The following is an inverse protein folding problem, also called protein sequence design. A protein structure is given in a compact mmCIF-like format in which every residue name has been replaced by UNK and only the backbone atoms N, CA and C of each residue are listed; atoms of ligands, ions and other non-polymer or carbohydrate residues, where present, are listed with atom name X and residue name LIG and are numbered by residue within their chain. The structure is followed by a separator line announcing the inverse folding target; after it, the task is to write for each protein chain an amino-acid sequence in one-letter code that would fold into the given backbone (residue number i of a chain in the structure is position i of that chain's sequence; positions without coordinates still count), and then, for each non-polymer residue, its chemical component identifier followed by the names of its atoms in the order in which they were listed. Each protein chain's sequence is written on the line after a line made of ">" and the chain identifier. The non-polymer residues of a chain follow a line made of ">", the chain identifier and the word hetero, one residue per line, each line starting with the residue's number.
data_IF_683318432890
#
_entry.id   IF_683318432890
#
_cell.length_a   1.000
_cell.length_b   1.000
_cell.length_c   1.000
_cell.angle_alpha   90.00
_cell.angle_beta   90.00
_cell.angle_gamma   90.00
#
_symmetry.space_group_name_H-M   'P 1'
#
loop_
_entity.id
_entity.type
_entity.pdbx_description
1 polymer ?
#
# COMPACT_ATOMS: atom_id res chain seq x y z
N UNK A 1 16.28 1.70 -6.58
CA UNK A 1 15.93 1.49 -5.29
C UNK A 1 15.16 0.20 -5.24
N UNK A 2 14.80 -0.76 -4.25
CA UNK A 2 14.21 -1.17 -3.83
C UNK A 2 13.84 -1.69 -2.38
N UNK A 3 12.43 -2.21 -2.21
CA UNK A 3 11.49 -2.06 -1.52
C UNK A 3 11.58 -3.53 -1.00
N UNK A 4 12.34 -3.86 -0.07
CA UNK A 4 11.88 -5.38 0.62
C UNK A 4 11.31 -5.72 1.92
N UNK A 5 10.19 -6.43 2.04
CA UNK A 5 9.65 -6.61 3.43
C UNK A 5 9.28 -8.17 3.62
N UNK A 6 9.91 -8.62 4.88
CA UNK A 6 9.50 -10.15 5.19
C UNK A 6 9.06 -9.87 6.19
N UNK A 7 7.62 -10.96 6.86
CA UNK A 7 7.78 -11.59 7.84
C UNK A 7 8.63 -12.97 8.52
N UNK A 8 9.14 -12.98 9.52
CA UNK A 8 9.21 -13.97 10.25
C UNK A 8 8.50 -13.81 11.82
N UNK A 9 8.55 -15.38 11.68
CA UNK A 9 7.88 -15.91 12.95
C UNK A 9 8.31 -16.77 13.08
N UNK A 10 9.60 -16.42 14.42
CA UNK A 10 10.56 -17.38 15.33
C UNK A 10 11.53 -17.90 14.05
N UNK A 11 12.20 -18.77 13.52
CA UNK A 11 13.51 -19.16 12.73
C UNK A 11 12.10 -19.29 10.86
N UNK A 12 11.08 -19.15 10.85
CA UNK A 12 10.39 -19.58 9.77
C UNK A 12 10.28 -17.80 9.17
N UNK A 13 10.76 -18.21 7.58
CA UNK A 13 10.38 -16.84 6.39
C UNK A 13 8.78 -17.47 6.28
N UNK A 14 8.16 -16.06 7.21
CA UNK A 14 6.47 -16.57 6.15
C UNK A 14 5.93 -16.24 5.16
N UNK A 15 6.41 -15.25 4.22
CA UNK A 15 6.59 -14.31 3.21
C UNK A 15 7.66 -13.72 2.87
N UNK A 16 7.99 -12.83 1.86
CA UNK A 16 8.84 -11.50 1.33
C UNK A 16 8.17 -11.10 0.27
N UNK A 17 8.03 -9.71 0.58
CA UNK A 17 7.59 -9.19 -0.58
C UNK A 17 8.81 -8.24 -1.17
N UNK A 18 9.39 -8.04 -2.44
CA UNK A 18 10.12 -7.29 -3.49
C UNK A 18 9.02 -6.60 -4.43
N UNK A 19 9.73 -5.34 -3.99
CA UNK A 19 9.43 -4.34 -4.95
C UNK A 19 10.49 -3.59 -5.66
N UNK A 20 10.34 -2.73 -6.99
CA UNK A 20 11.52 -1.82 -7.43
C UNK A 20 11.08 -0.87 -8.39
N UNK A 21 11.55 0.27 -8.79
CA UNK A 21 11.35 1.25 -9.65
C UNK A 21 12.09 0.45 -10.64
N UNK A 22 12.11 0.39 -12.09
CA UNK A 22 12.93 -0.08 -12.91
C UNK A 22 13.38 1.43 -14.30
N UNK A 23 14.48 1.80 -14.72
CA UNK A 23 14.71 2.82 -15.66
C UNK A 23 13.44 3.77 -15.53
N UNK A 24 14.16 4.61 -13.70
CA UNK A 24 13.91 6.04 -13.60
C UNK A 24 15.33 7.25 -13.82
N UNK A 25 14.68 7.91 -15.02
CA UNK A 25 15.54 9.03 -15.29
C UNK A 25 15.89 10.23 -14.44
N UNK A 26 14.94 10.34 -13.56
CA UNK A 26 14.94 11.26 -12.61
C UNK A 26 14.73 10.31 -10.90
N UNK A 27 14.48 11.14 -9.58
CA UNK A 27 14.00 10.91 -8.42
C UNK A 27 13.42 10.04 -8.44
N UNK A 28 13.68 8.76 -7.51
CA UNK A 28 12.52 8.05 -7.02
C UNK A 28 12.24 8.07 -5.68
N UNK A 29 10.89 7.55 -5.53
CA UNK A 29 10.26 8.19 -4.41
C UNK A 29 9.51 6.56 -3.82
N UNK A 30 10.12 6.67 -2.81
CA UNK A 30 9.42 5.35 -2.17
C UNK A 30 9.10 6.12 -0.58
N UNK A 31 7.83 6.09 -0.21
CA UNK A 31 7.09 6.54 1.05
C UNK A 31 6.16 5.83 2.18
N UNK A 32 6.42 5.24 2.73
CA UNK A 32 6.05 4.57 3.74
C UNK A 32 4.69 5.13 4.22
N UNK A 33 3.28 4.75 4.22
CA UNK A 33 2.41 5.45 4.97
C UNK A 33 2.36 4.68 6.63
N UNK A 34 2.50 5.34 7.20
CA UNK A 34 2.84 4.65 9.21
C UNK A 34 1.90 4.18 9.40
N UNK A 35 0.65 4.98 8.74
CA UNK A 35 -0.36 4.93 9.73
C UNK A 35 -1.59 3.57 9.28
N UNK A 36 -0.88 2.70 8.09
CA UNK A 36 -1.05 1.73 7.21
C UNK A 36 -0.71 0.47 8.02
N UNK A 37 0.72 0.60 8.77
CA UNK A 37 1.35 -0.30 9.17
C UNK A 37 0.47 -1.28 10.64
N UNK A 38 0.04 -2.55 10.69
CA UNK A 38 -0.71 -2.89 11.42
C UNK A 38 -0.71 -4.31 11.46
N UNK A 39 -0.60 -5.12 12.98
CA UNK A 39 -1.10 -6.34 12.81
C UNK A 39 -2.60 -6.65 13.45
N UNK A 40 -3.66 -7.22 12.28
CA UNK A 40 -5.28 -6.85 12.56
C UNK A 40 -5.47 -8.43 13.09
N UNK A 41 -6.04 -9.10 14.07
CA UNK A 41 -6.38 -10.48 14.26
C UNK A 41 -8.06 -10.60 14.03
N UNK A 42 -8.70 -9.53 13.81
CA UNK A 42 -9.96 -9.74 13.22
C UNK A 42 -9.82 -10.55 11.94
N UNK A 43 -9.64 -10.52 10.99
CA UNK A 43 -9.50 -11.25 9.98
C UNK A 43 -9.56 -12.29 9.65
N UNK A 44 -8.40 -12.79 10.67
CA UNK A 44 -7.95 -14.53 10.08
C UNK A 44 -8.36 -15.43 11.33
N UNK A 45 -9.54 -15.50 12.45
CA UNK A 45 -10.25 -16.56 13.22
C UNK A 45 -8.54 -16.25 14.83
N UNK A 46 -8.15 -15.05 14.69
CA UNK A 46 -7.00 -15.21 15.88
C UNK A 46 -5.87 -14.99 15.39
N UNK A 47 -5.55 -15.41 13.85
CA UNK A 47 -3.94 -15.46 13.39
C UNK A 47 -4.17 -13.84 13.01
N UNK A 48 -3.00 -13.64 13.26
CA UNK A 48 -2.61 -12.05 12.52
C UNK A 48 -2.62 -11.74 11.19
N UNK A 49 -3.44 -10.93 10.66
CA UNK A 49 -3.37 -10.10 9.16
C UNK A 49 -2.25 -8.77 9.26
N UNK A 50 -0.98 -9.06 8.79
CA UNK A 50 -0.05 -8.07 8.18
C UNK A 50 -0.43 -7.11 7.26
N UNK A 51 -0.79 -5.74 7.88
CA UNK A 51 -1.10 -4.46 6.83
C UNK A 51 -0.31 -3.33 6.61
N UNK A 52 0.09 -3.37 5.51
CA UNK A 52 0.91 -2.06 5.26
C UNK A 52 1.08 -1.28 3.60
N UNK A 53 1.26 -0.22 3.75
CA UNK A 53 1.28 0.51 2.59
C UNK A 53 2.38 1.39 2.50
N UNK A 54 2.48 1.90 1.25
CA UNK A 54 3.47 2.49 0.28
C UNK A 54 3.45 3.16 -0.93
N UNK A 55 4.15 4.36 -1.22
CA UNK A 55 4.00 5.29 -2.35
C UNK A 55 5.13 4.39 -3.01
N UNK A 56 5.35 4.31 -3.97
CA UNK A 56 6.88 3.86 -4.63
C UNK A 56 6.72 4.63 -6.35
N UNK A 57 7.44 5.12 -7.26
CA UNK A 57 7.32 5.71 -8.20
C UNK A 57 8.70 6.40 -8.36
N UNK A 58 9.01 7.00 -10.26
CA UNK A 58 9.76 7.89 -10.77
C UNK A 58 8.94 9.00 -10.54
N UNK A 59 9.79 9.97 -10.19
CA UNK A 59 9.06 11.72 -10.11
C UNK A 59 10.18 12.82 -10.63
N UNK A 60 9.86 13.68 -11.55
CA UNK A 60 10.55 15.03 -11.95
C UNK A 60 10.27 15.93 -10.83
N UNK A 61 9.40 15.95 -10.25
CA UNK A 61 8.74 17.24 -9.46
C UNK A 61 7.44 16.38 -8.57
N UNK A 62 6.49 17.46 -8.33
CA UNK A 62 5.19 17.43 -7.72
C UNK A 62 4.09 15.72 -8.38
N UNK A 63 5.02 14.92 -8.47
CA UNK A 63 3.80 13.94 -9.63
C UNK A 63 2.98 13.16 -8.42
N UNK A 64 1.93 12.73 -9.10
CA UNK A 64 1.32 10.88 -8.05
C UNK A 64 2.06 9.90 -8.35
N UNK A 65 2.36 9.00 -7.54
CA UNK A 65 2.91 7.86 -7.71
C UNK A 65 1.82 7.12 -7.21
N UNK A 66 2.48 5.38 -7.60
CA UNK A 66 1.51 4.25 -7.40
C UNK A 66 1.21 4.35 -5.82
N UNK A 67 0.26 4.22 -5.24
CA UNK A 67 0.13 3.61 -3.74
C UNK A 67 -0.08 1.97 -3.89
N UNK A 68 0.17 1.25 -2.54
CA UNK A 68 0.38 0.05 -2.71
C UNK A 68 -0.07 -0.22 -1.61
N UNK A 69 -1.39 -0.90 -1.25
CA UNK A 69 -1.45 -1.69 0.34
C UNK A 69 -1.80 -2.87 -0.11
N UNK A 70 -0.93 -3.18 1.18
CA UNK A 70 -1.26 -4.84 1.18
C UNK A 70 -1.55 -5.30 1.94
N UNK A 71 -2.44 -6.52 2.30
CA UNK A 71 -2.64 -7.31 3.86
C UNK A 71 -2.22 -8.67 3.35
N UNK A 72 -1.46 -9.30 4.06
CA UNK A 72 -1.10 -10.70 4.26
C UNK A 72 -2.11 -11.56 5.08
N UNK A 73 -2.85 -11.91 5.61
CA UNK A 73 -3.91 -13.14 5.64
C UNK A 73 -3.55 -14.04 5.78
N UNK A 74 -3.31 -15.15 6.30
CA UNK A 74 -2.80 -17.04 6.35
C UNK A 74 -1.83 -17.01 5.47
N UNK A 75 -1.06 -15.86 5.26
CA UNK A 75 0.78 -16.59 4.03
C UNK A 75 -0.39 -16.08 2.70
N UNK A 76 -1.19 -15.25 2.29
CA UNK A 76 -1.57 -15.20 1.15
C UNK A 76 -1.52 -13.75 1.00
N UNK A 77 -1.35 -13.27 -0.16
CA UNK A 77 -1.01 -11.99 -0.40
C UNK A 77 -2.74 -11.29 -1.04
N UNK A 78 -3.38 -10.40 -0.70
CA UNK A 78 -4.17 -9.38 -0.87
C UNK A 78 -3.60 -7.99 -1.09
N UNK A 79 -4.00 -7.20 -1.77
CA UNK A 79 -3.70 -5.94 -2.45
C UNK A 79 -4.79 -4.86 -2.91
N UNK A 80 -4.98 -3.80 -3.00
CA UNK A 80 -5.42 -2.33 -3.25
C UNK A 80 -4.06 -1.28 -3.69
N UNK A 81 -4.89 -1.20 -5.22
CA UNK A 81 -3.31 -0.47 -6.23
C UNK A 81 -4.19 0.99 -6.75
N UNK A 82 -3.95 2.16 -6.49
CA UNK A 82 -4.38 2.95 -6.86
C UNK A 82 -3.12 4.19 -6.94
N UNK A 83 -3.59 5.67 -7.76
CA UNK A 83 -2.79 6.38 -7.44
C UNK A 83 -3.19 7.22 -6.41
N UNK A 84 -1.56 8.33 -5.74
CA UNK A 84 -1.00 9.10 -4.82
C UNK A 84 -2.93 10.27 -5.35
N UNK A 85 -3.20 10.70 -4.15
CA UNK A 85 -3.68 12.18 -3.97
C UNK A 85 -2.75 13.08 -3.63
N UNK A 86 -2.49 13.91 -4.46
CA UNK A 86 -1.36 15.44 -3.82
C UNK A 86 -2.79 16.22 -4.12
N UNK A 87 -2.37 17.16 -2.67
CA UNK A 87 -3.05 18.51 -2.44
C UNK A 87 -1.77 19.66 -1.83
N UNK A 88 -1.76 20.45 -2.86
CA UNK A 88 -1.01 21.56 -2.76
C UNK A 88 -1.73 22.84 -2.67
N UNK A 89 -1.52 23.02 -0.49
CA UNK A 89 -2.40 24.20 -0.64
C UNK A 89 -3.83 24.17 -1.00
N UNK A 90 -4.80 24.56 -1.90
CA UNK A 90 -5.93 23.97 -2.17
C UNK A 90 -5.93 23.53 -3.37
N UNK A 91 -5.25 23.12 -4.48
CA UNK A 91 -5.02 22.34 -5.22
C UNK A 91 -5.25 21.21 -5.25
N UNK A 92 -5.66 20.18 -5.96
CA UNK A 92 -5.31 18.48 -6.00
C UNK A 92 -5.45 17.92 -7.34
N UNK A 93 -4.24 16.91 -7.47
CA UNK A 93 -3.50 16.58 -8.36
C UNK A 93 -3.98 14.57 -8.10
N UNK A 94 -4.24 13.73 -8.95
CA UNK A 94 -4.20 12.14 -9.10
C UNK A 94 -4.99 11.71 -8.06
N UNK A 95 -5.28 10.83 -8.37
CA UNK A 95 -6.25 10.08 -7.40
C UNK A 95 -7.46 9.55 -7.57
N UNK A 96 -7.72 10.44 -9.25
CA UNK A 96 -9.00 10.03 -9.55
C UNK A 96 -9.56 9.33 -9.69
N UNK A 97 -8.81 7.84 -10.11
CA UNK A 97 -9.37 6.47 -10.35
C UNK A 97 -9.22 6.06 -8.91
N UNK A 98 -10.37 5.57 -8.68
CA UNK A 98 -10.86 4.39 -7.86
C UNK A 98 -9.81 3.49 -7.28
N UNK A 99 -9.14 3.32 -6.10
CA UNK A 99 -8.35 1.89 -5.96
C UNK A 99 -8.95 0.51 -6.35
N UNK A 100 -7.82 -0.44 -7.32
CA UNK A 100 -8.09 -1.52 -7.62
C UNK A 100 -8.01 -2.89 -6.77
N UNK A 101 -8.74 -3.57 -6.38
CA UNK A 101 -8.40 -4.96 -5.18
C UNK A 101 -7.84 -5.78 -5.96
N UNK A 102 -7.02 -6.60 -5.94
CA UNK A 102 -6.82 -8.28 -6.72
C UNK A 102 -7.64 -9.11 -6.74
N UNK A 103 -7.35 -10.24 -7.63
CA UNK A 103 -8.51 -11.59 -7.31
C UNK A 103 -8.82 -11.61 -5.79
N UNK A 104 -7.66 -12.09 -5.16
CA UNK A 104 -7.92 -12.07 -3.53
C UNK A 104 -8.77 -11.19 -2.54
N UNK A 105 -8.82 -10.19 -2.84
CA UNK A 105 -9.64 -8.81 -2.20
C UNK A 105 -10.62 -8.93 -2.66
N UNK A 106 -10.76 -8.70 -3.70
CA UNK A 106 -12.42 -8.61 -4.82
C UNK A 106 -13.33 -9.74 -3.58
N UNK A 107 -12.43 -10.96 -3.70
CA UNK A 107 -13.32 -12.21 -3.14
C UNK A 107 -13.26 -12.15 -0.95
N UNK A 108 -12.79 -11.48 -0.56
CA UNK A 108 -12.68 -10.96 0.94
C UNK A 108 -13.37 -9.30 0.91
N UNK A 109 -14.87 -9.51 1.00
CA UNK A 109 -15.35 -8.43 1.60
C UNK A 109 -15.48 -7.90 2.59
N UNK A 110 -15.18 -8.35 3.88
CA UNK A 110 -14.92 -7.33 4.95
C UNK A 110 -13.94 -7.08 4.80
N UNK A 111 -12.16 -7.61 4.42
CA UNK A 111 -11.26 -6.92 4.40
C UNK A 111 -11.13 -5.94 3.17
N UNK A 112 -11.69 -6.04 1.71
CA UNK A 112 -11.97 -5.16 1.09
C UNK A 112 -12.40 -3.89 1.82
N UNK A 113 -13.73 -4.01 2.43
CA UNK A 113 -14.48 -2.35 3.35
C UNK A 113 -13.53 -1.92 4.20
N UNK A 114 -12.76 -2.78 4.93
CA UNK A 114 -11.75 -2.34 5.61
C UNK A 114 -10.75 -1.64 5.10
N UNK A 115 -10.09 -2.05 4.29
CA UNK A 115 -8.51 -1.49 3.35
C UNK A 115 -9.19 0.02 2.47
N UNK A 116 -10.32 -0.33 1.76
CA UNK A 116 -11.24 1.01 1.10
C UNK A 116 -11.13 2.10 1.67
N UNK A 117 -11.65 1.77 3.14
CA UNK A 117 -12.60 2.28 4.66
C UNK A 117 -10.76 3.42 5.24
N UNK A 118 -9.76 3.07 4.98
CA UNK A 118 -8.72 3.40 5.03
C UNK A 118 -7.68 4.27 3.96
N UNK A 119 -8.44 4.08 2.86
CA UNK A 119 -7.63 4.59 1.66
C UNK A 119 -7.45 5.38 1.34
N UNK A 120 -8.06 6.49 1.57
CA UNK A 120 -7.55 8.35 1.83
C UNK A 120 -7.28 8.74 2.54
N UNK A 121 -6.74 7.90 3.39
CA UNK A 121 -5.89 8.40 4.25
C UNK A 121 -4.31 8.16 4.37
N UNK A 122 -4.51 7.18 3.62
CA UNK A 122 -3.11 6.44 3.02
C UNK A 122 -2.38 7.02 2.23
N UNK A 123 -3.19 6.74 0.62
CA UNK A 123 -3.15 7.46 -0.19
C UNK A 123 -2.92 8.72 -0.58
N UNK A 124 -3.12 9.87 0.60
CA UNK A 124 -3.26 11.24 0.46
C UNK A 124 -1.89 12.05 0.72
N UNK A 125 -1.52 12.47 0.18
CA UNK A 125 -0.09 13.41 0.40
C UNK A 125 -0.90 14.96 0.37
N UNK A 126 -0.14 15.49 1.67
CA UNK A 126 -0.48 17.06 1.66
C UNK A 126 0.76 17.94 2.32
N UNK A 127 0.48 19.06 1.37
CA UNK A 127 1.90 19.61 1.06
C UNK A 127 1.65 21.00 1.36
N UNK A 128 2.32 21.17 2.50
CA UNK A 128 2.06 22.74 3.06
C UNK A 128 2.75 23.68 2.54
#
# INVERSE_FOLDING_TARGET
>A
MTLLVKQVTGYSNDWTLKDFVRNCGEDIKLDIAPDSVEVNKIFSDGVGTVLFAYKIGCVGGIDPVIVKYFAFKNGVKYSLRGEEHIIVGSEGFGGEKAPVPDFNLRNDKSLLKYMMGKWDSISTTKIN
#
